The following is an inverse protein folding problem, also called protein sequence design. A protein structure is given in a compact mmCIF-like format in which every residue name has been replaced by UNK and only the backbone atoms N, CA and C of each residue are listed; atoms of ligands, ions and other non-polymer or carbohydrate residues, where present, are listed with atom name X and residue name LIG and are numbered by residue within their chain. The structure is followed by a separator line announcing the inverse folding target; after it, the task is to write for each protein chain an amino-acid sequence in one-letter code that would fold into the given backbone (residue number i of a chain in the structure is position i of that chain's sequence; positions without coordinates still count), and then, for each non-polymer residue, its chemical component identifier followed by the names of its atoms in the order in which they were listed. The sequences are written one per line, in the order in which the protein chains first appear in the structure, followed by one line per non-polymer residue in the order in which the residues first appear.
data_IF_866710553116
#
_entry.id   IF_866710553116
#
_cell.length_a   1.000
_cell.length_b   1.000
_cell.length_c   1.000
_cell.angle_alpha   90.00
_cell.angle_beta   90.00
_cell.angle_gamma   90.00
#
_symmetry.space_group_name_H-M   'P 1'
#
loop_
_entity.id
_entity.type
_entity.pdbx_description
1 polymer ?
#
# COMPACT_ATOMS: atom_id res chain seq x y z
N UNK A 1 -3.01 -10.61 13.29
CA UNK A 1 -2.78 -10.10 12.09
C UNK A 1 -3.57 -8.58 12.39
N UNK A 2 -3.36 -7.49 12.53
CA UNK A 2 -3.91 -5.87 12.63
C UNK A 2 -3.47 -5.33 11.52
N UNK A 3 -4.59 -5.00 10.62
CA UNK A 3 -4.16 -4.10 10.03
C UNK A 3 -4.35 -2.83 10.03
N UNK A 4 -3.82 -1.63 9.29
CA UNK A 4 -2.72 -0.23 9.57
C UNK A 4 -4.01 0.68 9.02
N UNK A 5 -3.88 2.08 9.45
CA UNK A 5 -4.41 3.07 9.74
C UNK A 5 -3.99 4.38 8.70
N UNK A 6 -3.94 5.34 8.06
CA UNK A 6 -3.12 5.83 7.47
C UNK A 6 -4.18 7.28 7.70
N UNK A 7 -3.04 8.67 8.51
CA UNK A 7 -2.87 10.03 8.52
C UNK A 7 -2.44 10.49 7.25
N UNK A 8 -3.67 10.83 6.37
CA UNK A 8 -3.70 12.20 5.19
C UNK A 8 -2.86 13.62 5.47
N UNK A 9 -2.85 13.72 6.66
CA UNK A 9 -2.36 15.23 7.24
C UNK A 9 -0.81 15.36 7.25
N UNK A 10 -0.18 14.37 7.40
CA UNK A 10 1.15 14.30 7.64
C UNK A 10 1.96 14.04 6.16
N UNK A 11 1.24 13.77 4.83
CA UNK A 11 2.09 13.72 3.95
C UNK A 11 3.03 14.82 3.05
N UNK A 12 3.81 14.31 3.08
CA UNK A 12 4.75 15.28 2.12
C UNK A 12 4.96 14.61 0.87
N UNK A 13 4.31 15.02 -0.24
CA UNK A 13 4.43 14.43 -1.65
C UNK A 13 5.03 15.15 -2.71
N UNK A 14 6.13 14.27 -3.27
CA UNK A 14 6.77 15.09 -4.20
C UNK A 14 6.79 13.94 -5.58
N UNK A 15 6.14 14.44 -6.62
CA UNK A 15 6.60 13.67 -8.08
C UNK A 15 6.22 12.01 -7.95
N UNK A 16 4.81 12.00 -7.06
CA UNK A 16 4.14 10.32 -7.11
C UNK A 16 5.09 9.96 -6.06
N UNK A 17 6.09 10.24 -5.29
CA UNK A 17 6.30 9.56 -3.49
C UNK A 17 5.49 10.77 -2.63
N UNK A 18 5.76 10.07 -1.86
CA UNK A 18 5.33 10.49 0.03
C UNK A 18 5.43 9.85 1.15
N UNK A 19 6.01 10.48 1.85
CA UNK A 19 6.26 10.03 3.23
C UNK A 19 5.34 10.10 4.42
N UNK A 20 4.62 9.37 5.24
CA UNK A 20 3.97 9.46 6.16
C UNK A 20 4.26 9.08 7.47
N UNK A 21 3.51 9.28 8.41
CA UNK A 21 3.12 8.72 10.14
C UNK A 21 2.27 7.82 9.51
N UNK A 22 2.37 6.85 10.80
CA UNK A 22 1.49 5.75 10.78
C UNK A 22 1.29 5.70 12.42
N UNK A 23 0.47 5.09 12.95
CA UNK A 23 -0.16 4.89 13.81
C UNK A 23 -0.55 3.52 14.33
N UNK A 24 -0.40 2.94 15.07
CA UNK A 24 -0.83 1.20 15.61
C UNK A 24 -2.45 1.53 16.48
N UNK A 25 -3.43 0.71 15.79
CA UNK A 25 -4.90 1.03 16.39
C UNK A 25 -5.37 -0.17 16.65
N UNK A 26 -5.80 -0.97 17.70
CA UNK A 26 -6.72 -1.81 18.13
C UNK A 26 -7.91 -2.14 16.38
N UNK A 27 -8.89 -3.17 16.94
CA UNK A 27 -10.11 -3.05 15.83
C UNK A 27 -11.20 -2.07 16.39
N UNK A 28 -11.12 -1.53 17.01
CA UNK A 28 -11.96 -0.48 17.46
C UNK A 28 -11.58 1.32 16.90
N UNK A 29 -9.93 1.25 16.64
CA UNK A 29 -9.43 2.68 16.35
C UNK A 29 -8.60 3.04 17.69
N UNK A 30 -8.63 2.70 18.76
CA UNK A 30 -7.84 2.60 20.19
C UNK A 30 -6.11 2.78 19.90
N UNK A 31 -5.80 3.82 20.26
CA UNK A 31 -4.56 4.04 19.92
C UNK A 31 -3.49 3.08 20.92
N UNK A 32 -2.65 2.48 20.26
CA UNK A 32 -1.89 0.93 21.16
C UNK A 32 -0.19 1.82 21.26
N UNK A 33 -0.20 3.00 21.14
CA UNK A 33 1.17 3.78 21.61
C UNK A 33 2.52 3.79 20.63
N UNK A 34 2.13 3.13 19.66
CA UNK A 34 3.35 2.11 18.32
C UNK A 34 3.05 2.86 17.40
N UNK A 35 4.36 4.07 16.89
CA UNK A 35 3.87 4.99 15.96
C UNK A 35 4.93 4.51 15.09
N UNK A 36 5.58 5.01 13.26
CA UNK A 36 6.20 4.73 12.79
C UNK A 36 6.06 5.74 11.30
N UNK A 37 7.32 5.76 10.34
CA UNK A 37 6.58 6.19 9.38
C UNK A 37 7.23 5.00 8.29
N UNK A 38 6.34 5.91 7.10
CA UNK A 38 6.60 4.81 5.84
C UNK A 38 6.75 5.70 4.55
N UNK A 39 7.56 5.35 3.42
CA UNK A 39 7.77 6.08 2.06
C UNK A 39 6.86 5.39 1.31
N UNK A 40 5.85 5.39 0.76
CA UNK A 40 5.89 5.16 -0.64
C UNK A 40 5.76 6.05 -1.92
N UNK A 41 6.47 5.25 -2.84
CA UNK A 41 6.72 6.03 -4.10
C UNK A 41 5.45 5.15 -5.05
N UNK A 42 4.47 5.47 -6.16
CA UNK A 42 4.12 5.47 -6.63
C UNK A 42 4.85 5.31 -8.70
N UNK A 43 5.39 4.22 -9.22
CA UNK A 43 6.09 3.76 -9.70
C UNK A 43 5.55 3.69 -11.13
N UNK A 44 4.16 3.49 -11.05
CA UNK A 44 3.23 3.58 -12.39
C UNK A 44 1.95 3.98 -12.27
N UNK A 45 0.48 4.57 -12.94
CA UNK A 45 -0.90 4.15 -12.49
C UNK A 45 -1.48 4.84 -13.48
N UNK A 46 -2.55 4.47 -14.00
CA UNK A 46 -3.81 5.37 -14.97
C UNK A 46 -5.04 6.02 -13.65
N UNK A 47 -4.66 6.46 -12.76
CA UNK A 47 -5.43 6.81 -11.38
C UNK A 47 -6.85 6.37 -11.42
N UNK A 48 -7.25 5.49 -12.36
CA UNK A 48 -8.70 4.91 -12.59
C UNK A 48 -8.59 3.23 -12.23
N UNK A 49 -7.59 2.67 -12.49
CA UNK A 49 -7.93 1.43 -12.54
C UNK A 49 -7.08 0.80 -11.33
N UNK A 50 -5.53 1.09 -11.82
CA UNK A 50 -4.22 0.37 -11.15
C UNK A 50 -3.11 1.08 -10.76
N UNK A 51 -2.26 0.84 -9.72
CA UNK A 51 -1.47 1.27 -9.38
C UNK A 51 -0.17 0.18 -8.90
N UNK A 52 0.80 0.66 -9.08
CA UNK A 52 2.36 0.18 -8.71
C UNK A 52 2.85 1.07 -7.98
N UNK A 53 3.11 0.42 -7.14
CA UNK A 53 3.60 1.05 -5.95
C UNK A 53 4.89 0.72 -5.17
N UNK A 54 6.26 1.11 -4.70
CA UNK A 54 6.88 0.72 -3.53
C UNK A 54 6.97 1.42 -2.54
N UNK A 55 6.63 0.78 -1.29
CA UNK A 55 6.61 0.71 -0.19
C UNK A 55 7.81 0.33 0.41
N UNK A 56 8.20 1.60 1.19
CA UNK A 56 9.42 1.68 2.29
C UNK A 56 9.01 1.73 3.61
N UNK A 57 9.35 0.97 4.99
CA UNK A 57 9.44 1.06 6.03
C UNK A 57 10.38 0.86 7.21
N UNK A 58 10.88 2.49 7.39
CA UNK A 58 12.34 2.31 8.55
C UNK A 58 12.03 1.19 9.57
N UNK A 59 12.86 0.48 9.54
CA UNK A 59 12.85 -0.52 11.16
C UNK A 59 14.18 -0.19 11.63
N UNK A 60 14.58 0.40 12.81
CA UNK A 60 15.83 0.68 13.15
C UNK A 60 17.25 0.55 11.92
N UNK A 61 18.22 -0.17 12.09
CA UNK A 61 18.86 0.37 11.05
C UNK A 61 18.85 -0.26 9.36
N UNK A 62 17.57 -1.09 9.50
CA UNK A 62 17.16 -1.82 8.53
C UNK A 62 15.95 -1.29 7.68
N UNK A 63 15.68 -1.20 6.56
CA UNK A 63 14.68 -1.30 6.04
C UNK A 63 13.77 -2.65 5.57
N UNK A 64 12.48 -2.39 5.92
CA UNK A 64 10.86 -3.20 4.99
C UNK A 64 10.79 -2.61 3.95
N UNK A 65 11.06 -3.44 2.73
CA UNK A 65 10.47 -2.60 1.13
C UNK A 65 9.37 -3.83 0.76
N UNK A 66 8.45 -3.49 0.09
CA UNK A 66 7.49 -3.93 -0.59
C UNK A 66 6.66 -3.49 -1.90
N UNK A 67 6.71 -4.39 -2.99
CA UNK A 67 6.30 -3.36 -4.44
C UNK A 67 4.90 -4.08 -4.28
N UNK A 68 4.16 -3.10 -5.02
CA UNK A 68 2.65 -3.65 -4.98
C UNK A 68 2.04 -3.38 -6.79
N UNK A 69 1.43 -4.56 -6.76
CA UNK A 69 0.63 -3.89 -7.70
C UNK A 69 -1.09 -3.88 -6.91
N UNK A 70 -1.22 -2.60 -7.15
CA UNK A 70 -2.87 -2.63 -6.65
C UNK A 70 -3.90 -2.25 -7.73
N UNK A 71 -5.20 -2.55 -7.65
CA UNK A 71 -6.32 -2.92 -8.80
C UNK A 71 -7.96 -2.11 -7.73
N UNK A 72 -8.69 -1.89 -8.67
CA UNK A 72 -9.88 -0.67 -8.24
C UNK A 72 -10.79 -1.82 -8.10
N UNK A 73 -10.66 -3.40 -8.89
CA UNK A 73 -11.70 -4.74 -8.91
C UNK A 73 -10.59 -5.36 -8.54
N UNK A 74 -11.49 -6.22 -7.26
CA UNK A 74 -11.03 -7.26 -6.75
C UNK A 74 -10.32 -8.16 -7.87
N UNK A 75 -9.26 -9.03 -8.11
CA UNK A 75 -8.72 -9.71 -8.92
C UNK A 75 -9.02 -9.40 -10.30
N UNK A 76 -8.42 -8.41 -10.46
CA UNK A 76 -8.55 -7.45 -11.81
C UNK A 76 -7.08 -7.84 -12.32
N UNK A 77 -7.34 -7.53 -13.84
CA UNK A 77 -5.82 -7.18 -14.28
C UNK A 77 -5.95 -5.77 -15.00
N UNK A 78 -5.05 -5.67 -15.45
CA UNK A 78 -4.57 -4.68 -16.47
C UNK A 78 -3.57 -4.49 -17.33
N UNK A 79 -3.61 -4.57 -19.12
CA UNK A 79 -2.47 -4.78 -19.49
C UNK A 79 -1.07 -3.43 -19.47
N UNK A 80 -0.95 -2.90 -19.12
CA UNK A 80 -0.32 -2.08 -18.69
C UNK A 80 0.90 -2.15 -17.63
N UNK A 81 0.39 -3.47 -16.97
CA UNK A 81 1.39 -3.24 -15.48
C UNK A 81 2.49 -4.36 -16.04
N UNK A 82 2.34 -5.11 -16.96
CA UNK A 82 3.70 -6.11 -17.55
C UNK A 82 5.15 -4.88 -17.52
N UNK A 83 4.25 -3.55 -18.83
CA UNK A 83 5.26 -3.15 -19.43
C UNK A 83 5.55 -2.10 -18.45
N UNK A 84 5.63 -1.84 -17.76
CA UNK A 84 5.43 -1.03 -16.67
C UNK A 84 6.28 -1.49 -15.61
N UNK A 85 6.01 -2.09 -15.05
CA UNK A 85 7.20 -3.29 -14.42
C UNK A 85 8.41 -3.52 -14.67
N UNK A 86 8.74 -3.98 -16.34
CA UNK A 86 9.73 -4.02 -16.63
C UNK A 86 10.75 -3.08 -17.06
N UNK A 87 9.75 -2.12 -17.49
CA UNK A 87 10.50 -0.32 -17.27
C UNK A 87 10.91 0.36 -15.83
N UNK A 88 10.43 -0.25 -14.64
CA UNK A 88 11.19 -0.46 -13.53
C UNK A 88 12.37 -1.56 -13.18
N UNK A 89 12.82 -2.26 -14.02
CA UNK A 89 13.34 -3.58 -13.96
C UNK A 89 12.76 -4.87 -13.20
N UNK A 90 11.56 -4.86 -12.74
CA UNK A 90 11.02 -5.73 -12.23
C UNK A 90 10.10 -6.84 -12.79
N UNK A 91 9.73 -7.70 -12.84
CA UNK A 91 9.09 -8.81 -13.58
C UNK A 91 7.46 -9.27 -12.56
N UNK A 92 6.35 -9.09 -12.99
CA UNK A 92 5.48 -9.69 -12.61
C UNK A 92 5.71 -10.96 -12.60
N UNK A 93 6.34 -11.79 -12.63
CA UNK A 93 6.25 -13.10 -12.41
C UNK A 93 6.89 -13.69 -11.02
N UNK A 94 7.49 -12.48 -10.62
CA UNK A 94 8.26 -12.41 -9.24
C UNK A 94 7.24 -12.02 -8.16
N UNK A 95 5.96 -11.97 -8.89
CA UNK A 95 4.72 -11.02 -7.57
C UNK A 95 4.16 -12.43 -7.02
N UNK A 96 4.04 -12.46 -5.57
CA UNK A 96 2.53 -13.09 -5.41
C UNK A 96 0.92 -12.61 -5.65
N UNK A 97 0.85 -13.54 -6.37
CA UNK A 97 -0.84 -13.26 -6.80
C UNK A 97 -1.61 -13.44 -5.66
N UNK A 98 -2.50 -12.25 -5.06
CA UNK A 98 -3.61 -12.29 -3.56
C UNK A 98 -5.12 -13.31 -4.25
N UNK A 99 -5.23 -13.43 -5.48
CA UNK A 99 -6.47 -14.25 -5.92
C UNK A 99 -6.77 -15.38 -5.67
N UNK A 100 -5.82 -16.35 -5.27
CA UNK A 100 -5.92 -17.70 -4.61
C UNK A 100 -6.01 -17.99 -3.35
N UNK A 101 -5.37 -17.06 -2.99
CA UNK A 101 -4.98 -16.80 -1.31
C UNK A 101 -6.04 -16.59 -0.14
N UNK A 102 -7.56 -17.04 -0.87
CA UNK A 102 -8.82 -16.91 -0.32
C UNK A 102 -8.70 -15.30 0.98
N UNK A 103 -8.50 -14.25 0.25
CA UNK A 103 -8.59 -13.46 1.41
C UNK A 103 -9.85 -12.50 1.68
N UNK A 104 -9.54 -12.69 2.90
CA UNK A 104 -10.48 -11.96 3.19
C UNK A 104 -10.67 -10.49 3.47
N UNK A 105 -11.86 -9.90 3.06
CA UNK A 105 -11.58 -8.40 2.93
C UNK A 105 -12.69 -7.68 3.98
N UNK A 106 -11.96 -6.54 4.99
CA UNK A 106 -12.85 -5.82 5.92
C UNK A 106 -13.01 -4.13 5.50
N UNK A 107 -13.74 -4.09 3.98
CA UNK A 107 -13.40 -2.81 3.37
C UNK A 107 -14.45 -1.84 3.90
N UNK A 108 -15.60 -1.97 4.83
CA UNK A 108 -16.46 -1.24 4.99
C UNK A 108 -15.86 -0.46 6.86
N UNK A 109 -15.19 -1.55 7.11
CA UNK A 109 -14.25 -1.20 8.39
C UNK A 109 -13.10 -0.18 8.58
N UNK A 110 -12.64 -0.78 7.52
CA UNK A 110 -11.14 0.28 6.87
C UNK A 110 -11.60 1.46 6.51
N UNK A 111 -12.95 1.74 5.69
CA UNK A 111 -13.35 2.88 5.94
C UNK A 111 -13.82 3.74 6.84
N UNK A 112 -14.67 3.55 7.76
CA UNK A 112 -15.00 3.71 9.05
C UNK A 112 -13.87 3.85 10.10
N UNK A 113 -12.54 3.78 9.77
CA UNK A 113 -11.36 3.90 10.45
C UNK A 113 -10.45 5.91 9.73
N UNK A 114 -10.78 5.61 8.35
CA UNK A 114 -10.25 6.37 7.63
C UNK A 114 -10.80 7.60 8.10
N UNK A 115 -12.24 7.80 8.33
CA UNK A 115 -13.56 8.98 8.50
C UNK A 115 -13.68 9.64 9.94
N UNK A 116 -12.70 8.97 10.75
CA UNK A 116 -12.35 9.31 12.16
C UNK A 116 -11.37 11.01 12.24
#
# INVERSE_FOLDING_TARGET
GGTLLFDKSTVNANGGKYTASYKRVDETGKDLGNSGTYTVTVLDTDNENYAITHLCVPSGDDFFELYTVANRKKDGTHDSVKSSLTSSSLDLTDFTSTKDLGCKYEEEKAKSLLTK
#
